data_IF_577906483352
#
_entry.id   IF_577906483352
#
_cell.length_a   1.000
_cell.length_b   1.000
_cell.length_c   1.000
_cell.angle_alpha   90.00
_cell.angle_beta   90.00
_cell.angle_gamma   90.00
#
_symmetry.space_group_name_H-M   'P 1'
#
loop_
_entity.id
_entity.type
_entity.pdbx_description
1 polymer ?
#
# COMPACT_ATOMS: atom_id res chain seq x y z
N UNK A 1 4.17 4.98 -6.92
CA UNK A 1 3.05 4.49 -6.80
C UNK A 1 3.06 3.91 -5.58
N UNK A 2 4.02 3.35 -5.04
CA UNK A 2 3.99 2.73 -3.90
C UNK A 2 3.54 3.35 -1.97
N UNK A 3 4.16 4.61 -2.14
CA UNK A 3 3.52 5.50 -1.52
C UNK A 3 2.19 6.21 -1.71
N UNK A 4 1.74 6.38 -2.81
CA UNK A 4 0.07 6.40 -2.94
C UNK A 4 -0.37 5.56 -2.83
N UNK A 5 -0.22 4.17 -2.89
CA UNK A 5 -1.05 3.17 -2.75
C UNK A 5 -1.23 3.18 -1.47
N UNK A 6 -0.31 2.82 -0.68
CA UNK A 6 -0.27 2.72 0.93
C UNK A 6 -1.59 3.49 1.67
N UNK A 7 -0.82 4.92 1.27
CA UNK A 7 -1.51 6.05 1.56
C UNK A 7 -3.20 6.27 1.40
N UNK A 8 -3.10 6.19 0.43
CA UNK A 8 -4.79 6.11 0.03
C UNK A 8 -5.67 4.78 0.31
N UNK A 9 -4.88 3.66 0.59
CA UNK A 9 -5.38 2.34 1.27
C UNK A 9 -5.99 2.99 2.92
N UNK A 10 -5.00 3.25 3.54
CA UNK A 10 -4.83 3.82 4.99
C UNK A 10 -5.61 5.21 5.40
N UNK A 11 -5.90 5.92 4.11
CA UNK A 11 -6.97 7.01 4.34
C UNK A 11 -8.64 6.67 3.53
N UNK A 12 -8.80 5.47 3.24
CA UNK A 12 -9.94 4.74 2.55
C UNK A 12 -10.02 3.97 4.35
N UNK A 13 -9.19 3.66 5.22
CA UNK A 13 -9.94 2.97 6.47
C UNK A 13 -10.20 3.74 7.45
N UNK A 14 -10.19 5.11 7.09
CA UNK A 14 -10.87 5.93 8.35
C UNK A 14 -12.34 6.83 7.77
N UNK A 15 -12.45 6.46 6.26
CA UNK A 15 -13.61 7.75 5.96
C UNK A 15 -14.58 6.26 5.79
N UNK A 16 -16.28 7.13 5.77
CA UNK A 16 -16.26 8.67 6.08
C UNK A 16 -16.50 9.07 7.34
N UNK A 17 -15.88 8.65 8.78
CA UNK A 17 -15.80 9.47 9.70
C UNK A 17 -14.64 10.44 9.58
N UNK A 18 -13.81 10.37 9.02
CA UNK A 18 -12.57 11.50 9.10
C UNK A 18 -12.23 11.78 7.11
N UNK A 19 -12.07 12.65 7.02
CA UNK A 19 -11.28 13.24 5.50
C UNK A 19 -10.46 13.64 5.49
N UNK A 20 -9.13 12.67 5.92
CA UNK A 20 -7.59 13.11 5.95
C UNK A 20 -7.21 13.16 4.90
N UNK A 21 -6.10 13.68 4.29
CA UNK A 21 -5.08 13.68 2.90
C UNK A 21 -3.60 13.35 3.46
N UNK A 22 -2.92 12.63 3.34
CA UNK A 22 -1.34 12.02 3.86
C UNK A 22 -0.61 12.60 3.04
N UNK A 23 0.68 13.35 2.81
CA UNK A 23 1.54 13.54 2.32
C UNK A 23 3.01 12.41 2.00
N UNK A 24 2.14 12.14 0.82
CA UNK A 24 3.15 10.66 -0.57
C UNK A 24 4.40 11.98 -0.08
N UNK A 25 4.80 12.95 -0.60
CA UNK A 25 6.06 13.65 0.20
C UNK A 25 6.92 13.10 1.27
N UNK A 26 5.91 13.28 1.89
CA UNK A 26 6.89 12.71 3.88
C UNK A 26 7.45 11.58 3.42
N UNK A 27 6.22 10.44 3.11
CA UNK A 27 6.63 9.34 3.13
C UNK A 27 7.67 8.85 2.29
N UNK A 28 7.55 9.18 1.08
CA UNK A 28 8.87 8.87 0.48
C UNK A 28 10.16 9.38 0.62
N UNK A 29 10.25 10.42 1.30
CA UNK A 29 11.37 11.41 1.51
C UNK A 29 12.00 11.41 2.93
N UNK A 30 10.89 10.90 4.08
CA UNK A 30 11.33 10.87 5.73
C UNK A 30 11.43 9.69 5.90
N UNK A 31 11.08 8.25 4.94
CA UNK A 31 11.33 6.96 5.46
C UNK A 31 12.65 6.89 6.22
N UNK A 32 13.10 5.68 6.86
CA UNK A 32 14.61 5.22 7.35
C UNK A 32 15.58 4.85 5.87
N UNK A 33 14.63 4.11 5.37
CA UNK A 33 15.28 3.12 3.99
C UNK A 33 16.27 4.11 2.54
N UNK A 34 17.29 4.27 3.17
CA UNK A 34 18.44 5.01 2.01
C UNK A 34 18.16 4.31 0.61
N UNK A 35 17.18 4.53 -0.29
CA UNK A 35 16.40 4.27 -1.12
C UNK A 35 15.98 5.76 -2.06
N UNK A 36 16.76 5.80 -3.37
CA UNK A 36 15.89 6.95 -3.88
C UNK A 36 14.62 6.69 -3.99
N UNK A 37 13.96 8.25 -3.76
CA UNK A 37 12.32 7.56 -4.03
C UNK A 37 11.89 7.65 -5.36
N UNK A 38 12.89 8.18 -6.66
CA UNK A 38 12.55 7.65 -7.73
C UNK A 38 12.85 6.05 -7.93
N UNK A 39 13.33 5.64 -7.35
CA UNK A 39 13.83 4.02 -7.47
C UNK A 39 12.81 3.02 -7.42
N UNK A 40 11.77 3.81 -6.75
CA UNK A 40 10.61 3.11 -6.53
C UNK A 40 10.70 2.82 -5.16
N UNK A 41 9.60 1.75 -4.46
CA UNK A 41 9.45 1.25 -3.00
C UNK A 41 8.64 0.53 -3.09
N UNK A 42 8.01 -0.46 -1.81
CA UNK A 42 7.60 -1.46 -1.33
C UNK A 42 6.34 -1.22 -0.32
N UNK A 43 5.88 -1.95 -0.18
CA UNK A 43 4.52 -2.10 0.73
C UNK A 43 5.29 -2.10 2.30
N UNK A 44 6.41 -3.32 2.49
CA UNK A 44 7.00 -2.97 3.66
C UNK A 44 7.56 -1.46 3.98
N UNK A 45 7.92 -0.66 3.07
CA UNK A 45 8.53 0.26 3.56
C UNK A 45 7.53 1.71 4.22
N UNK A 46 6.34 1.30 3.59
CA UNK A 46 4.92 2.23 4.19
C UNK A 46 4.53 1.73 5.53
N UNK A 47 4.95 0.41 5.46
CA UNK A 47 4.51 -0.08 7.14
C UNK A 47 5.54 0.05 8.06
N UNK A 48 6.70 0.28 7.71
CA UNK A 48 7.69 0.56 8.77
C UNK A 48 7.84 1.97 8.85
N UNK A 49 7.45 2.79 8.54
CA UNK A 49 7.59 4.38 8.04
C UNK A 49 6.31 4.41 9.23
N UNK A 50 5.36 3.96 8.78
CA UNK A 50 4.05 3.95 9.95
C UNK A 50 3.45 3.93 11.26
N UNK A 51 4.61 2.23 11.20
CA UNK A 51 4.60 1.72 12.43
C UNK A 51 5.94 2.45 13.39
N UNK A 52 6.63 2.86 12.69
CA UNK A 52 7.58 3.82 14.19
C UNK A 52 7.59 5.40 14.14
N UNK A 53 5.87 5.38 13.90
CA UNK A 53 5.73 6.79 13.92
C UNK A 53 6.34 8.24 13.15
N UNK A 54 6.74 7.81 11.82
CA UNK A 54 7.58 8.40 11.43
C UNK A 54 6.36 9.67 10.82
N UNK A 55 5.04 9.18 10.49
CA UNK A 55 3.67 9.57 9.96
C UNK A 55 2.66 8.96 9.86
N UNK A 56 1.61 8.49 9.28
CA UNK A 56 1.47 9.78 8.42
C UNK A 56 1.42 11.25 9.10
N UNK A 57 1.69 12.06 8.06
CA UNK A 57 1.27 13.62 8.56
C UNK A 57 0.55 14.52 6.94
N UNK A 58 -0.25 14.75 7.44
CA UNK A 58 -0.83 15.98 6.65
C UNK A 58 -0.29 16.40 5.18
N UNK A 59 -1.07 16.45 4.13
CA UNK A 59 -0.50 16.66 2.94
C UNK A 59 -0.25 17.93 2.80
N UNK A 60 -1.26 19.16 3.64
CA UNK A 60 -0.96 20.70 3.93
C UNK A 60 0.09 21.07 4.40
N UNK A 61 0.46 19.97 4.96
CA UNK A 61 2.23 20.45 6.03
C UNK A 61 3.27 19.75 5.30
N UNK A 62 3.46 19.13 3.79
CA UNK A 62 4.23 18.34 3.08
C UNK A 62 3.45 18.34 1.94
N UNK A 63 3.44 19.48 0.93
CA UNK A 63 2.70 19.16 -0.35
C UNK A 63 3.07 18.41 -1.34
N UNK A 64 2.71 17.48 -1.91
CA UNK A 64 3.53 16.84 -3.10
C UNK A 64 3.64 17.51 -4.28
N UNK A 65 5.17 17.17 -4.33
CA UNK A 65 6.15 17.56 -5.66
C UNK A 65 7.23 18.16 -5.69
N UNK A 66 7.80 18.83 -4.37
CA UNK A 66 8.60 19.51 -3.94
C UNK A 66 10.21 18.42 -4.09
N UNK A 67 9.81 17.02 -3.65
CA UNK A 67 10.34 16.17 -3.28
C UNK A 67 11.62 16.71 -2.45
N UNK A 68 11.48 17.53 -1.38
CA UNK A 68 12.22 17.75 -0.22
C UNK A 68 11.61 17.03 1.06
N UNK A 69 12.89 17.17 1.75
CA UNK A 69 13.26 16.23 3.22
C UNK A 69 12.61 17.61 4.04
N UNK A 70 11.16 17.38 4.61
CA UNK A 70 10.61 17.92 5.83
C UNK A 70 11.19 17.55 7.20
N UNK A 71 11.60 18.53 7.64
CA UNK A 71 11.91 17.91 9.59
C UNK A 71 11.19 18.75 10.10
N UNK A 72 10.57 17.65 11.47
CA UNK A 72 10.07 18.26 12.82
C UNK A 72 8.70 17.69 12.33
N UNK A 73 8.09 17.50 11.96
CA UNK A 73 6.93 17.06 11.80
C UNK A 73 6.78 15.84 12.30
N UNK A 74 5.20 16.22 12.68
CA UNK A 74 5.01 14.97 13.80
C UNK A 74 3.66 14.05 12.84
N UNK A 75 3.87 12.57 12.96
CA UNK A 75 2.60 11.84 12.99
C UNK A 75 1.09 12.03 13.71
N UNK A 76 0.36 12.64 12.73
CA UNK A 76 -1.49 13.02 12.88
C UNK A 76 -2.17 11.84 13.59
N UNK A 77 -1.52 10.40 13.36
CA UNK A 77 -2.17 9.05 13.25
C UNK A 77 -0.68 8.32 13.83
N UNK A 78 -1.43 7.40 14.21
CA UNK A 78 -0.61 6.26 14.47
C UNK A 78 -0.98 4.90 14.13
N UNK A 79 -0.63 3.99 13.42
CA UNK A 79 -0.97 2.69 12.38
C UNK A 79 -0.62 1.84 13.53
N UNK A 80 -2.17 1.21 14.05
CA UNK A 80 -1.65 -0.14 15.00
C UNK A 80 -1.63 -1.10 14.59
N UNK A 81 -2.19 -1.35 13.61
CA UNK A 81 -2.74 -2.53 12.70
C UNK A 81 -2.28 -2.68 11.37
N UNK A 82 -1.77 -3.44 11.01
CA UNK A 82 -2.31 -4.19 9.30
C UNK A 82 -1.79 -5.26 8.90
N UNK A 83 -2.31 -5.73 8.31
CA UNK A 83 -2.26 -7.49 7.67
C UNK A 83 -1.98 -7.51 6.39
N UNK A 84 -0.97 -8.01 6.34
CA UNK A 84 -0.24 -8.76 5.15
C UNK A 84 -1.07 -10.13 4.45
N UNK A 85 -1.67 -9.68 3.55
CA UNK A 85 -2.92 -11.51 3.16
C UNK A 85 -1.90 -12.11 1.99
N UNK A 86 -2.44 -13.32 2.21
CA UNK A 86 -2.01 -14.19 1.22
C UNK A 86 -1.90 -13.74 0.44
N UNK A 87 -0.81 -14.52 -0.84
CA UNK A 87 -1.28 -13.89 -2.11
C UNK A 87 -1.97 -14.81 -2.96
N UNK A 88 -2.94 -14.09 -4.05
CA UNK A 88 -3.93 -14.59 -4.59
C UNK A 88 -5.51 -15.01 -3.83
N UNK A 89 -5.22 -15.05 -2.57
CA UNK A 89 -6.62 -14.93 -1.68
C UNK A 89 -7.66 -14.02 -1.88
N UNK A 90 -8.25 -14.26 -2.61
CA UNK A 90 -8.99 -13.30 -3.12
C UNK A 90 -10.59 -12.92 -2.41
N UNK A 91 -10.63 -14.00 -1.33
CA UNK A 91 -11.87 -13.98 -0.33
C UNK A 91 -10.97 -13.04 0.31
N UNK A 92 -10.00 -13.37 1.41
CA UNK A 92 -9.35 -12.22 1.93
C UNK A 92 -9.66 -10.79 1.53
N UNK A 93 -9.38 -10.83 0.14
CA UNK A 93 -8.88 -9.13 -0.15
C UNK A 93 -10.82 -8.65 -0.26
N UNK A 94 -11.19 -9.54 -1.07
CA UNK A 94 -13.09 -9.19 -0.82
C UNK A 94 -13.10 -8.46 0.33
N UNK A 95 -13.39 -9.41 1.73
CA UNK A 95 -13.42 -9.59 2.96
C UNK A 95 -13.11 -8.30 3.69
N UNK A 96 -12.13 -7.78 2.96
CA UNK A 96 -10.77 -6.66 3.48
C UNK A 96 -11.27 -5.51 3.30
N UNK A 97 -11.77 -5.19 1.92
CA UNK A 97 -12.22 -4.35 1.25
C UNK A 97 -13.60 -3.98 1.70
N UNK A 98 -14.47 -4.44 1.78
CA UNK A 98 -15.81 -4.72 2.83
C UNK A 98 -15.51 -4.12 4.15
N UNK A 99 -14.73 -4.97 4.78
CA UNK A 99 -14.70 -4.46 6.11
C UNK A 99 -13.96 -2.90 6.73
N UNK A 100 -12.73 -2.65 6.20
CA UNK A 100 -11.88 -2.27 6.12
C UNK A 100 -11.69 -1.01 5.12
N UNK A 101 -11.91 -1.04 4.00
CA UNK A 101 -11.35 -0.27 2.98
C UNK A 101 -10.45 -0.69 2.12
N UNK A 102 -9.95 0.03 1.51
CA UNK A 102 -9.18 -0.32 0.33
C UNK A 102 -7.92 -1.27 0.50
N UNK A 103 -7.56 -1.91 -0.08
CA UNK A 103 -6.37 -3.37 -0.10
C UNK A 103 -5.27 -2.92 -0.74
N UNK A 104 -4.16 -2.08 -0.47
CA UNK A 104 -3.09 -2.29 -1.49
C UNK A 104 -2.69 -3.48 -2.15
N UNK A 105 -2.52 -3.76 -3.20
CA UNK A 105 -1.55 -4.44 -4.21
C UNK A 105 -0.69 -4.21 -5.44
N UNK A 106 -0.56 -5.08 -6.23
CA UNK A 106 0.73 -5.03 -6.92
C UNK A 106 0.29 -5.49 -8.40
N UNK A 107 0.75 -4.82 -9.64
CA UNK A 107 0.86 -5.23 -10.36
C UNK A 107 2.07 -4.95 -11.62
N UNK A 108 2.08 -5.86 -12.69
CA UNK A 108 2.88 -5.31 -13.62
C UNK A 108 1.89 -4.34 -14.56
N UNK A 109 3.15 -3.20 -15.19
CA UNK A 109 1.98 -2.18 -16.21
C UNK A 109 3.59 -1.35 -16.91
N UNK A 110 3.44 -1.95 -17.92
CA UNK A 110 3.69 -0.91 -18.89
C UNK A 110 3.80 0.52 -19.37
N UNK A 111 2.74 1.03 -18.60
CA UNK A 111 2.20 2.04 -18.91
C UNK A 111 3.02 2.94 -17.89
N UNK A 112 3.35 4.06 -18.12
CA UNK A 112 3.89 5.12 -17.41
C UNK A 112 3.75 6.25 -16.73
N UNK A 113 1.94 6.57 -17.76
CA UNK A 113 1.28 7.64 -17.24
C UNK A 113 -0.33 7.62 -17.77
N UNK A 114 -0.79 8.14 -17.60
CA UNK A 114 -2.42 8.51 -17.74
C UNK A 114 -2.69 8.30 -19.47
N UNK A 115 -1.71 9.00 -20.03
CA UNK A 115 -1.71 9.01 -21.62
C UNK A 115 -1.01 7.84 -22.52
N UNK A 116 -0.24 6.99 -21.83
CA UNK A 116 0.57 5.93 -22.34
C UNK A 116 -0.67 4.49 -22.79
N UNK A 117 -0.14 4.39 -24.13
CA UNK A 117 -0.99 3.19 -24.77
C UNK A 117 -0.44 1.74 -24.04
N UNK A 118 -1.13 0.88 -23.96
CA UNK A 118 -0.90 -0.38 -23.70
C UNK A 118 -1.32 -1.79 -24.40
N UNK A 119 -0.69 -2.58 -25.05
CA UNK A 119 -1.43 -3.89 -25.27
C UNK A 119 -2.61 -4.53 -24.20
N UNK A 120 -2.43 -4.06 -23.03
CA UNK A 120 -3.27 -5.06 -21.92
C UNK A 120 -4.22 -4.40 -21.53
N UNK A 121 -4.24 -2.56 -21.81
CA UNK A 121 -5.01 -1.50 -21.14
C UNK A 121 -6.32 -1.25 -22.28
N UNK A 122 -7.23 -1.64 -22.04
CA UNK A 122 -8.49 -0.96 -22.61
C UNK A 122 -8.91 -0.03 -22.50
N UNK A 123 -8.68 1.32 -23.31
CA UNK A 123 -8.87 2.59 -22.85
C UNK A 123 -10.29 2.67 -22.80
N UNK A 124 -11.02 2.33 -23.48
CA UNK A 124 -12.47 2.33 -23.77
C UNK A 124 -13.45 1.55 -22.98
N UNK A 125 -12.87 0.65 -22.24
CA UNK A 125 -13.50 -0.33 -20.87
C UNK A 125 -12.71 0.43 -19.33
N UNK A 126 -11.51 1.01 -19.53
CA UNK A 126 -11.09 1.11 -18.97
C UNK A 126 -10.37 -0.24 -17.68
N UNK A 127 -10.12 -0.88 -18.60
CA UNK A 127 -9.70 -2.44 -18.23
C UNK A 127 -8.58 -3.02 -18.28
N UNK A 128 -7.73 -3.85 -17.79
CA UNK A 128 -6.77 -3.73 -17.73
C UNK A 128 -6.27 -5.74 -17.71
N UNK A 129 -5.66 -6.69 -17.82
CA UNK A 129 -5.36 -7.64 -18.23
C UNK A 129 -3.82 -8.06 -18.87
N UNK A 130 -3.02 -8.31 -17.69
CA UNK A 130 -1.77 -9.09 -17.41
C UNK A 130 -1.47 -10.27 -17.35
N UNK A 131 -1.21 -11.10 -18.78
CA UNK A 131 -0.98 -12.84 -18.67
C UNK A 131 0.07 -13.10 -18.44
N UNK A 132 1.31 -12.43 -18.60
CA UNK A 132 2.71 -12.58 -19.20
C UNK A 132 3.79 -13.20 -17.69
N UNK A 133 4.69 -13.09 -17.75
CA UNK A 133 5.94 -13.06 -16.42
C UNK A 133 6.61 -12.69 -16.12
N UNK A 134 6.36 -11.37 -16.27
CA UNK A 134 6.95 -10.22 -15.78
C UNK A 134 6.61 -10.08 -14.19
N UNK A 135 7.58 -9.55 -13.63
CA UNK A 135 7.41 -9.00 -12.03
C UNK A 135 6.38 -7.60 -11.65
N UNK A 136 6.03 -7.48 -11.26
CA UNK A 136 5.13 -6.45 -10.52
C UNK A 136 6.29 -5.20 -10.45
N UNK A 137 5.60 -4.21 -11.09
CA UNK A 137 6.38 -2.86 -10.80
C UNK A 137 5.48 -1.53 -10.43
N UNK A 138 4.52 -2.18 -10.50
CA UNK A 138 3.22 -0.74 -9.89
C UNK A 138 2.37 -1.20 -8.83
N UNK A 139 2.13 -0.24 -8.01
CA UNK A 139 1.36 -0.56 -7.15
C UNK A 139 -0.13 0.08 -7.54
N UNK A 140 -1.19 -0.51 -6.91
CA UNK A 140 -2.54 -0.04 -7.10
C UNK A 140 -3.30 -0.35 -5.28
N UNK A 141 -4.24 0.16 -5.28
CA UNK A 141 -5.18 -0.02 -4.74
C UNK A 141 -6.97 -0.89 -5.16
N UNK A 142 -7.24 -2.23 -4.60
CA UNK A 142 -8.35 -2.23 -4.56
C UNK A 142 -9.03 -2.15 -3.76
N UNK A 143 -10.03 -0.82 -4.49
CA UNK A 143 -11.82 -0.59 -3.50
C UNK A 143 -12.98 -1.23 -4.15
N UNK A 144 -13.10 -2.56 -4.83
CA UNK A 144 -13.74 -3.36 -5.01
C UNK A 144 -14.14 -4.32 -5.80
N UNK A 145 -15.04 -4.58 -6.56
CA UNK A 145 -14.89 -5.81 -7.58
C UNK A 145 -16.39 -6.16 -8.07
N UNK A 146 -16.38 -6.22 -9.41
CA UNK A 146 -17.54 -7.26 -9.94
C UNK A 146 -17.22 -8.30 -10.45
N UNK A 147 -17.74 -9.32 -9.77
CA UNK A 147 -17.86 -10.87 -10.51
C UNK A 147 -18.52 -11.09 -11.89
N UNK A 148 -19.02 -10.24 -11.98
CA UNK A 148 -19.93 -10.57 -13.82
C UNK A 148 -19.55 -9.75 -14.86
N UNK A 149 -17.74 -8.55 -14.12
CA UNK A 149 -17.37 -7.98 -15.19
C UNK A 149 -16.89 -8.65 -16.37
N UNK A 150 -17.20 -8.03 -17.49
CA UNK A 150 -17.48 -9.51 -18.86
C UNK A 150 -15.56 -9.43 -19.31
N UNK A 151 -15.25 -10.50 -19.69
CA UNK A 151 -13.94 -10.83 -19.93
C UNK A 151 -13.84 -10.13 -21.73
N UNK A 152 -14.49 -10.51 -22.08
CA UNK A 152 -14.81 -9.41 -23.57
C UNK A 152 -14.43 -8.11 -23.70
N UNK A 153 -14.89 -7.34 -22.37
CA UNK A 153 -14.11 -5.98 -22.40
C UNK A 153 -12.57 -6.07 -21.81
N UNK A 154 -11.89 -6.83 -22.25
CA UNK A 154 -10.35 -7.02 -22.17
C UNK A 154 -9.34 -7.02 -23.83
N UNK A 155 -8.49 -6.45 -23.69
CA UNK A 155 -7.72 -6.59 -25.18
C UNK A 155 -7.43 -7.69 -25.61
N UNK A 156 -7.01 -8.66 -24.27
CA UNK A 156 -6.82 -10.02 -24.77
C UNK A 156 -8.09 -10.51 -23.93
N UNK A 157 -8.51 -11.77 -24.19
CA UNK A 157 -10.00 -12.71 -23.34
C UNK A 157 -9.35 -13.39 -22.24
N UNK A 158 -9.60 -12.94 -21.01
CA UNK A 158 -8.95 -13.78 -19.86
C UNK A 158 -10.28 -15.13 -20.11
N UNK A 159 -9.52 -16.35 -18.70
CA UNK A 159 -10.33 -17.32 -19.12
C UNK A 159 -11.67 -17.18 -18.62
N UNK A 160 -12.22 -16.63 -17.88
CA UNK A 160 -13.63 -15.92 -17.26
C UNK A 160 -13.83 -14.43 -16.91
N UNK A 161 -15.02 -14.59 -16.67
CA UNK A 161 -15.46 -13.17 -16.23
C UNK A 161 -15.03 -12.65 -14.75
N UNK A 162 -15.27 -11.44 -14.23
CA UNK A 162 -14.66 -10.77 -12.99
C UNK A 162 -13.75 -10.07 -13.11
N UNK A 163 -13.89 -9.20 -12.67
CA UNK A 163 -12.99 -7.83 -12.52
C UNK A 163 -12.49 -7.58 -10.90
N UNK A 164 -11.49 -6.82 -10.44
CA UNK A 164 -11.12 -6.35 -9.18
C UNK A 164 -11.26 -4.75 -9.48
N UNK A 165 -12.15 -3.36 -8.77
CA UNK A 165 -11.61 -1.94 -8.37
C UNK A 165 -10.94 -1.58 -8.59
N UNK A 166 -10.11 -0.77 -9.17
CA UNK A 166 -8.85 -0.42 -8.16
C UNK A 166 -8.84 0.83 -8.81
N UNK A 167 -8.07 1.56 -7.56
CA UNK A 167 -7.41 2.73 -7.85
C UNK A 167 -5.96 3.10 -8.58
N UNK A 168 -5.88 4.35 -9.30
CA UNK A 168 -4.63 4.17 -9.64
C UNK A 168 -4.34 5.66 -9.11
N UNK A 169 -2.85 5.84 -9.21
CA UNK A 169 -1.97 6.84 -8.33
C UNK A 169 -2.41 8.04 -9.79
N UNK A 170 -2.49 8.29 -11.07
CA UNK A 170 -2.11 8.76 -11.93
C UNK A 170 -3.35 10.38 -12.10
N UNK A 171 -4.37 10.55 -11.53
CA UNK A 171 -5.34 11.73 -11.34
C UNK A 171 -6.91 11.02 -12.31
N UNK A 172 -7.38 12.10 -12.40
CA UNK A 172 -8.67 11.52 -12.88
C UNK A 172 -9.03 11.48 -14.25
N UNK A 173 -7.92 12.13 -14.93
CA UNK A 173 -8.03 11.73 -16.67
C UNK A 173 -7.45 10.03 -16.81
N UNK A 174 -6.97 9.33 -15.71
CA UNK A 174 -6.83 8.02 -15.79
C UNK A 174 -8.03 6.93 -15.86
N UNK A 175 -8.37 6.03 -16.62
CA UNK A 175 -9.49 4.76 -16.86
C UNK A 175 -11.11 6.03 -16.14
N UNK A 176 -11.54 5.22 -15.03
CA UNK A 176 -13.01 6.07 -15.00
C UNK A 176 -12.50 6.24 -13.85
N UNK A 177 -12.41 7.83 -14.09
CA UNK A 177 -12.33 9.08 -12.99
C UNK A 177 -10.68 8.28 -11.59
N UNK A 178 -9.90 7.92 -12.63
CA UNK A 178 -8.83 7.54 -11.32
C UNK A 178 -8.77 5.87 -11.55
N UNK A 179 -10.04 5.65 -11.68
CA UNK A 179 -10.59 3.87 -11.76
C UNK A 179 -10.44 3.18 -13.07
N UNK A 180 -10.04 1.81 -12.38
CA UNK A 180 -10.00 1.00 -13.42
C UNK A 180 -10.15 -0.58 -13.06
N UNK A 181 -10.69 -1.65 -13.96
CA UNK A 181 -11.06 -2.73 -13.57
C UNK A 181 -10.02 -3.20 -14.28
N UNK A 182 -8.96 -4.92 -12.86
CA UNK A 182 -8.41 -5.63 -13.84
C UNK A 182 -8.78 -6.76 -13.43
N UNK A 183 -8.59 -7.69 -14.29
CA UNK A 183 -8.99 -9.45 -14.38
C UNK A 183 -8.80 -10.01 -13.04
N UNK A 184 -9.37 -10.74 -12.87
CA UNK A 184 -8.77 -12.03 -11.57
C UNK A 184 -8.30 -12.20 -12.05
N UNK A 185 -7.81 -12.76 -13.74
CA UNK A 185 -7.42 -13.38 -14.23
C UNK A 185 -5.72 -13.62 -14.23
N UNK A 186 -5.62 -11.62 -13.99
CA UNK A 186 -3.99 -11.21 -14.07
C UNK A 186 -2.93 -11.59 -13.13
N UNK A 187 -1.73 -11.84 -13.91
CA UNK A 187 -0.59 -12.35 -13.15
C UNK A 187 -0.61 -12.54 -11.63
N UNK A 188 -0.53 -10.57 -11.75
CA UNK A 188 -0.01 -10.09 -10.71
C UNK A 188 -0.62 -9.75 -9.60
N UNK A 189 -1.84 -9.26 -9.85
CA UNK A 189 -3.38 -9.03 -9.13
C UNK A 189 -3.30 -9.74 -7.80
N UNK A 190 -3.80 -9.42 -6.12
CA UNK A 190 -3.64 -10.22 -5.43
C UNK A 190 -2.04 -10.57 -5.09
N UNK A 191 -1.31 -9.86 -5.35
CA UNK A 191 0.20 -10.56 -4.59
C UNK A 191 0.64 -9.24 -3.86
N UNK A 192 1.13 -9.54 -2.92
CA UNK A 192 1.87 -8.30 -2.01
C UNK A 192 0.65 -7.64 -1.34
N UNK A 193 -0.42 -7.80 -1.08
CA UNK A 193 -1.82 -7.26 -0.22
C UNK A 193 -1.40 -6.86 0.77
N UNK A 194 -1.39 -5.47 0.98
CA UNK A 194 -1.64 -5.22 2.46
C UNK A 194 -3.24 -4.34 2.55
N UNK A 195 -3.86 -4.71 3.76
CA UNK A 195 -4.83 -3.98 4.49
C UNK A 195 -4.27 -3.43 5.68
N UNK A 196 -4.75 -1.90 6.00
CA UNK A 196 -4.80 -1.34 7.03
C UNK A 196 -5.59 -1.18 7.95
N UNK A 197 -5.90 -2.21 8.91
CA UNK A 197 -7.46 -2.28 10.05
C UNK A 197 -7.54 -1.65 11.03
N UNK A 198 -6.31 -0.95 11.66
CA UNK A 198 -6.40 -0.31 12.55
C UNK A 198 -5.32 1.33 12.80
N UNK A 199 -5.86 2.47 13.10
CA UNK A 199 -5.35 3.76 12.96
C UNK A 199 -5.73 4.41 13.73
N UNK A 200 -5.65 4.62 14.31
CA UNK A 200 -5.18 5.24 16.52
C UNK A 200 -5.56 6.43 16.02
N UNK A 201 -5.68 7.50 16.71
CA UNK A 201 -5.02 8.68 17.60
C UNK A 201 -3.69 8.86 17.51
N UNK A 202 -3.20 9.88 17.36
CA UNK A 202 -1.82 10.33 17.45
C UNK A 202 -1.44 10.91 19.63
N UNK A 203 -2.29 10.84 20.39
CA UNK A 203 -2.67 10.90 21.64
C UNK A 203 -2.74 9.55 22.26
N UNK A 204 -3.00 8.50 21.56
CA UNK A 204 -3.15 7.33 22.36
C UNK A 204 -2.29 6.55 22.98
N UNK A 205 -1.25 6.74 22.68
CA UNK A 205 -0.08 5.97 23.57
C UNK A 205 1.10 7.36 23.87
N UNK A 206 1.91 7.10 24.63
CA UNK A 206 2.83 8.49 24.93
C UNK A 206 3.98 8.37 24.28
N UNK A 207 4.47 6.83 23.85
CA UNK A 207 6.10 6.71 23.55
C UNK A 207 5.70 4.95 22.74
N UNK A 208 6.63 5.07 21.95
CA UNK A 208 6.67 3.62 20.95
C UNK A 208 8.48 3.35 21.35
N UNK A 209 8.81 2.29 21.66
CA UNK A 209 10.02 1.50 21.73
C UNK A 209 10.59 0.71 20.71
N UNK A 210 11.43 0.99 19.83
CA UNK A 210 11.29 0.64 18.55
C UNK A 210 13.04 0.74 18.25
N UNK A 211 13.46 -0.46 17.96
CA UNK A 211 15.08 -0.22 17.51
C UNK A 211 15.50 -0.70 15.83
N UNK A 212 14.37 -1.25 15.39
CA UNK A 212 14.29 -1.61 13.96
C UNK A 212 13.19 -0.67 13.08
N UNK A 213 13.62 0.34 12.64
CA UNK A 213 13.20 1.87 12.25
C UNK A 213 13.05 0.48 10.36
N UNK A 214 13.68 0.19 9.93
CA UNK A 214 13.31 -0.65 8.55
C UNK A 214 12.39 -1.61 8.70
N UNK A 215 11.70 -2.35 9.52
CA UNK A 215 11.13 -3.78 10.36
C UNK A 215 11.68 -4.62 9.16
N UNK A 216 10.99 -5.68 9.23
CA UNK A 216 12.14 -6.96 8.47
C UNK A 216 12.82 -6.54 7.18
N UNK A 217 14.14 -6.74 7.65
CA UNK A 217 14.53 -6.89 6.30
C UNK A 217 15.69 -8.22 6.26
N UNK A 218 15.59 -9.33 6.88
CA UNK A 218 15.51 -10.56 6.76
C UNK A 218 15.68 -11.51 8.09
N UNK A 219 16.50 -12.29 7.60
CA UNK A 219 16.37 -13.57 8.50
C UNK A 219 17.67 -14.02 8.96
N UNK A 220 17.77 -14.36 10.40
CA UNK A 220 18.78 -14.96 11.24
C UNK A 220 18.70 -16.08 11.92
N UNK A 221 19.57 -17.02 11.34
CA UNK A 221 19.66 -18.16 12.30
C UNK A 221 20.46 -19.11 12.29
N UNK A 222 20.68 -20.06 13.13
CA UNK A 222 22.04 -21.09 12.93
C UNK A 222 21.98 -22.37 12.45
N UNK A 223 22.49 -22.99 11.29
CA UNK A 223 22.12 -23.91 10.36
C UNK A 223 22.15 -25.11 11.50
N UNK A 224 22.73 -25.22 12.62
CA UNK A 224 23.09 -26.59 13.57
C UNK A 224 22.10 -26.73 14.92
N UNK A 225 21.60 -25.73 14.65
CA UNK A 225 20.16 -25.85 15.62
C UNK A 225 18.59 -25.12 15.34
N UNK A 226 17.71 -25.40 15.85
CA UNK A 226 16.89 -25.18 15.59
C UNK A 226 16.02 -23.92 16.64
N UNK A 227 16.82 -23.12 17.27
CA UNK A 227 16.24 -22.59 18.56
C UNK A 227 17.75 -21.03 18.53
N UNK A 228 17.38 -20.11 18.13
CA UNK A 228 18.01 -19.14 18.45
C UNK A 228 16.76 -17.84 19.65
N UNK A 229 17.32 -17.30 20.65
CA UNK A 229 17.45 -15.84 21.22
C UNK A 229 17.40 -14.84 20.55
N UNK A 230 16.98 -13.72 20.81
CA UNK A 230 17.10 -12.95 20.68
C UNK A 230 16.14 -11.59 21.91
N UNK A 231 17.10 -10.33 22.06
CA UNK A 231 16.42 -9.52 23.02
C UNK A 231 16.89 -7.47 22.57
N UNK A 232 15.87 -6.94 22.63
CA UNK A 232 15.72 -5.90 22.74
C UNK A 232 15.37 -5.20 24.35
N UNK A 233 16.60 -3.93 24.46
CA UNK A 233 16.46 -3.74 25.94
C UNK A 233 15.93 -2.25 26.03
N UNK A 234 14.83 -2.07 26.76
CA UNK A 234 14.60 -0.17 26.47
C UNK A 234 14.63 0.21 28.16
N UNK A 235 14.72 1.56 27.90
CA UNK A 235 14.68 2.41 29.32
C UNK A 235 13.50 2.87 29.56
N UNK A 236 12.26 2.58 30.31
CA UNK A 236 11.35 3.28 30.67
C UNK A 236 11.78 4.75 30.79
N UNK A 237 11.23 5.76 30.62
CA UNK A 237 11.13 7.52 30.82
C UNK A 237 10.90 7.69 32.43
N UNK A 238 9.72 7.04 32.67
CA UNK A 238 8.69 6.99 34.04
C UNK A 238 8.09 5.61 34.16
N UNK A 239 7.30 5.33 35.45
CA UNK A 239 6.27 4.70 35.22
C UNK A 239 5.48 4.52 34.38
N UNK A 240 5.56 3.36 33.32
CA UNK A 240 4.86 2.99 31.98
C UNK A 240 3.83 2.03 32.29
N UNK A 241 2.69 1.89 31.55
CA UNK A 241 2.47 0.65 31.18
C UNK A 241 2.61 0.10 29.82
N UNK A 242 2.84 -0.75 29.42
CA UNK A 242 3.04 -1.53 28.14
C UNK A 242 1.89 -2.38 27.66
N UNK A 243 1.61 -1.79 26.37
CA UNK A 243 0.21 -2.76 25.55
C UNK A 243 0.73 -3.19 24.67
#
# INVERSE_FOLDING_TARGET
>A
CWAFASLAALESTIRPAENLVFSVDHMAMNNSFNVSPFDGGEYYMSIAYLAAWQGPVLEEDDPYGDNQTVNGLSAVKHLEEAIILKDKNYEAIKSSVYKYGGVETVIYCDMNNATSSSYYYNRNRSSYYYNGDQTPNHDVVIVGWDDNYPKEYFNTEPAGDGAFICKNSWGQDFGDEGFFYISYYDTNIGMNSVVYTKLGNSDNYDKIYQSDLMGEVGTMGFDDRPEAYFANVYTAGKNETLK
#
